data_IF_436026162827
#
_entry.id   IF_436026162827
#
_cell.length_a   1.000
_cell.length_b   1.000
_cell.length_c   1.000
_cell.angle_alpha   90.00
_cell.angle_beta   90.00
_cell.angle_gamma   90.00
#
_symmetry.space_group_name_H-M   'P 1'
#
loop_
_entity.id
_entity.type
_entity.pdbx_description
1 polymer ?
#
# COMPACT_ATOMS: atom_id res chain seq x y z
N UNK A 1 13.87 14.69 6.54
CA UNK A 1 14.19 13.11 6.16
C UNK A 1 13.31 12.50 5.43
N UNK A 2 13.58 12.14 4.40
CA UNK A 2 12.88 11.65 3.57
C UNK A 2 12.70 10.36 3.45
N UNK A 3 11.41 9.48 3.44
CA UNK A 3 11.54 8.25 4.06
C UNK A 3 10.87 7.25 3.21
N UNK A 4 10.58 6.00 3.27
CA UNK A 4 10.52 4.97 2.48
C UNK A 4 9.38 3.98 3.33
N UNK A 5 7.88 3.80 3.30
CA UNK A 5 7.32 2.63 4.28
C UNK A 5 6.72 2.02 3.24
N UNK A 6 6.77 0.64 3.58
CA UNK A 6 6.38 -0.32 2.07
C UNK A 6 4.79 -0.82 3.56
N UNK A 7 3.87 -0.31 2.44
CA UNK A 7 2.14 -1.19 2.89
C UNK A 7 1.94 -2.61 2.01
N UNK A 8 2.44 -3.67 2.35
CA UNK A 8 2.20 -5.07 1.96
C UNK A 8 0.95 -5.42 1.76
N UNK A 9 0.61 -6.21 0.63
CA UNK A 9 -0.66 -7.17 0.64
C UNK A 9 0.25 -8.27 1.15
N UNK A 10 -1.13 -8.95 1.76
CA UNK A 10 -1.10 -9.95 2.86
C UNK A 10 -0.07 -11.32 2.45
N UNK A 11 0.93 -11.60 3.19
CA UNK A 11 1.50 -12.92 2.69
C UNK A 11 0.54 -14.13 2.94
N UNK A 12 -0.03 -15.25 2.65
CA UNK A 12 -0.11 -15.86 2.52
C UNK A 12 0.90 -17.40 2.02
N UNK A 13 1.27 -17.70 3.68
CA UNK A 13 1.90 -19.35 3.95
C UNK A 13 0.94 -20.10 3.03
N UNK A 14 1.47 -20.66 2.54
CA UNK A 14 1.10 -21.57 1.39
C UNK A 14 -0.58 -23.03 1.87
N UNK A 15 -1.55 -23.01 1.27
CA UNK A 15 -2.35 -24.08 1.00
C UNK A 15 -2.97 -24.87 2.07
N UNK A 16 -4.12 -24.11 2.95
CA UNK A 16 -5.30 -24.70 3.12
C UNK A 16 -6.73 -24.15 3.79
N UNK A 17 -7.74 -23.87 3.28
CA UNK A 17 -9.06 -23.51 3.29
C UNK A 17 -8.75 -22.99 5.14
N UNK A 18 -9.00 -21.75 5.55
CA UNK A 18 -9.55 -21.01 6.67
C UNK A 18 -9.90 -19.70 6.82
N UNK A 19 -11.10 -19.17 7.05
CA UNK A 19 -11.31 -17.76 8.07
C UNK A 19 -10.40 -16.57 7.23
N UNK A 20 -10.62 -15.81 6.85
CA UNK A 20 -10.88 -14.04 7.28
C UNK A 20 -9.60 -14.03 8.37
N UNK A 21 -7.96 -13.35 7.85
CA UNK A 21 -8.01 -12.38 9.02
C UNK A 21 -7.70 -11.11 8.95
N UNK A 22 -7.62 -10.02 9.26
CA UNK A 22 -7.22 -8.73 9.14
C UNK A 22 -5.81 -8.48 9.26
N UNK A 23 -4.65 -8.66 9.06
CA UNK A 23 -3.31 -8.11 9.87
C UNK A 23 -2.94 -7.10 8.97
N UNK A 24 -3.22 -6.95 7.25
CA UNK A 24 -3.18 -5.45 7.42
C UNK A 24 -1.11 -5.02 7.23
N UNK A 25 -0.38 -6.08 7.02
CA UNK A 25 1.02 -5.78 7.50
C UNK A 25 1.14 -4.91 6.93
N UNK A 26 2.82 -4.41 7.36
CA UNK A 26 3.29 -3.02 6.75
C UNK A 26 5.22 -3.10 7.28
N UNK A 27 5.71 -3.12 7.24
CA UNK A 27 7.38 -2.39 7.02
C UNK A 27 7.59 -1.14 7.26
N UNK A 28 8.26 -0.88 8.03
CA UNK A 28 8.97 0.53 8.24
C UNK A 28 10.59 0.39 7.91
N UNK A 29 11.25 1.21 7.29
CA UNK A 29 12.49 1.27 7.43
C UNK A 29 12.90 2.20 9.00
N UNK A 30 14.06 2.08 9.38
CA UNK A 30 14.57 2.86 10.46
C UNK A 30 14.44 4.28 10.51
N UNK A 31 14.17 5.15 9.44
CA UNK A 31 13.91 6.46 9.05
C UNK A 31 12.65 6.98 9.27
N UNK A 32 11.72 5.42 9.31
CA UNK A 32 10.12 5.57 9.47
C UNK A 32 9.55 5.15 10.83
N UNK A 33 10.68 5.40 11.71
CA UNK A 33 10.40 4.91 13.57
C UNK A 33 9.06 5.63 13.55
N UNK A 34 7.98 5.43 13.79
CA UNK A 34 6.34 5.50 14.49
C UNK A 34 5.55 5.91 13.44
N UNK A 35 6.10 5.63 12.04
CA UNK A 35 5.18 5.81 11.18
C UNK A 35 4.17 4.33 11.51
N UNK A 36 2.64 4.50 11.19
CA UNK A 36 1.89 3.04 11.68
C UNK A 36 0.86 2.88 10.30
N UNK A 37 0.64 1.64 9.83
CA UNK A 37 -0.54 1.53 9.02
C UNK A 37 -1.65 0.40 9.63
N UNK A 38 -2.79 1.14 9.66
CA UNK A 38 -4.00 0.93 10.09
C UNK A 38 -4.87 0.06 9.04
N UNK A 39 -5.27 -1.04 8.62
CA UNK A 39 -6.22 -1.81 7.78
C UNK A 39 -7.64 -1.65 8.58
N UNK A 40 -8.27 -0.66 8.05
CA UNK A 40 -9.68 -0.16 7.90
C UNK A 40 -11.10 -0.87 7.52
N UNK A 41 -10.64 -1.60 6.55
CA UNK A 41 -11.68 -3.10 5.92
C UNK A 41 -10.84 -3.14 4.48
N UNK A 42 -11.25 -4.17 4.02
CA UNK A 42 -11.03 -4.17 2.15
C UNK A 42 -10.81 -3.42 1.82
N UNK A 43 -9.73 -3.05 1.03
CA UNK A 43 -8.97 -2.15 0.03
C UNK A 43 -8.99 -0.54 1.28
N UNK A 44 -9.07 -0.53 2.20
CA UNK A 44 -9.13 0.59 2.97
C UNK A 44 -8.13 0.83 4.39
N UNK A 45 -7.39 1.69 3.88
CA UNK A 45 -5.53 1.62 4.88
C UNK A 45 -5.79 3.34 5.56
N UNK A 46 -5.30 3.19 6.45
CA UNK A 46 -4.22 4.47 7.12
C UNK A 46 -2.92 4.92 7.38
N UNK A 47 -2.62 5.46 6.97
CA UNK A 47 -0.86 5.63 7.40
C UNK A 47 -0.78 7.05 8.63
N UNK A 48 -0.34 6.55 9.91
CA UNK A 48 -0.10 7.45 10.78
C UNK A 48 0.99 7.95 11.09
N UNK A 49 1.17 9.26 11.87
CA UNK A 49 2.36 9.22 12.37
C UNK A 49 3.41 10.01 11.04
N UNK A 50 2.77 10.80 10.48
CA UNK A 50 3.49 11.11 9.30
C UNK A 50 3.00 12.88 8.98
N UNK A 51 3.63 13.80 8.28
CA UNK A 51 3.01 14.82 7.87
C UNK A 51 2.58 14.76 6.27
N UNK A 52 2.74 13.73 5.76
CA UNK A 52 2.22 13.50 4.63
C UNK A 52 2.39 12.64 3.63
N UNK A 53 3.11 13.19 2.31
CA UNK A 53 3.61 12.88 1.50
C UNK A 53 5.23 13.72 2.02
N UNK A 54 6.39 13.01 1.12
CA UNK A 54 7.25 13.56 1.01
C UNK A 54 7.26 14.96 0.38
N UNK A 55 7.78 15.91 1.24
CA UNK A 55 7.91 17.35 0.01
C UNK A 55 9.39 17.41 -0.88
N UNK A 56 10.03 16.38 -0.92
CA UNK A 56 11.08 16.75 -2.13
C UNK A 56 11.14 16.56 -3.37
N UNK A 57 9.92 15.65 -3.62
CA UNK A 57 9.18 15.30 -5.19
C UNK A 57 9.95 14.86 -6.24
N UNK A 58 10.73 13.74 -5.26
CA UNK A 58 11.74 13.45 -6.26
C UNK A 58 11.16 11.81 -6.54
N UNK A 59 10.49 11.75 -6.38
CA UNK A 59 10.15 9.56 -6.84
C UNK A 59 8.25 9.57 -6.60
N UNK A 60 8.32 8.66 -7.29
CA UNK A 60 6.72 8.24 -7.65
C UNK A 60 6.03 9.31 -8.63
N UNK A 61 5.09 8.35 -9.30
CA UNK A 61 4.42 9.21 -10.16
C UNK A 61 3.17 9.67 -9.44
N UNK A 62 2.83 10.85 -9.29
CA UNK A 62 2.23 11.56 -8.78
C UNK A 62 2.44 12.29 -7.12
N UNK A 63 4.12 11.75 -6.57
CA UNK A 63 4.88 12.28 -5.59
C UNK A 63 4.83 12.07 -4.14
N UNK A 64 4.59 10.70 -4.36
CA UNK A 64 4.94 9.84 -3.45
C UNK A 64 4.29 8.54 -2.97
N UNK A 65 3.75 7.67 -4.23
CA UNK A 65 2.94 6.29 -4.32
C UNK A 65 3.65 5.61 -5.15
N UNK A 66 3.81 4.61 -5.26
CA UNK A 66 4.02 3.00 -6.17
C UNK A 66 2.89 2.41 -6.14
N UNK A 67 2.22 1.87 -7.27
CA UNK A 67 0.80 1.12 -7.13
C UNK A 67 1.82 -0.37 -7.99
N UNK A 68 1.94 -1.59 -7.53
CA UNK A 68 1.86 -2.83 -7.60
C UNK A 68 1.15 -3.24 -9.24
N UNK A 69 2.53 -3.23 -10.06
CA UNK A 69 2.41 -3.80 -11.43
C UNK A 69 2.66 -5.02 -11.98
N UNK A 70 1.93 -5.78 -12.81
CA UNK A 70 2.38 -6.87 -13.16
C UNK A 70 3.67 -6.68 -14.22
N UNK A 71 3.83 -7.94 -15.04
CA UNK A 71 5.49 -7.91 -15.61
C UNK A 71 5.01 -7.31 -16.96
N UNK A 72 4.37 -6.56 -17.28
CA UNK A 72 4.38 -5.62 -18.37
C UNK A 72 3.82 -4.43 -18.04
N UNK A 73 4.29 -4.04 -16.70
CA UNK A 73 4.21 -2.49 -16.34
C UNK A 73 2.97 -2.16 -16.19
N UNK A 74 1.60 -3.05 -16.04
CA UNK A 74 0.52 -2.69 -15.94
C UNK A 74 -0.26 -2.57 -14.62
N UNK A 75 -0.74 -1.70 -13.58
CA UNK A 75 -1.35 -1.64 -12.67
C UNK A 75 -2.64 -2.26 -12.31
N UNK A 76 -2.27 -3.33 -10.99
CA UNK A 76 -3.00 -4.43 -10.64
C UNK A 76 -4.55 -3.84 -10.20
N UNK A 77 -4.28 -2.55 -9.58
CA UNK A 77 -5.29 -1.82 -8.59
C UNK A 77 -5.12 -0.37 -8.90
N UNK A 78 -6.77 -0.15 -8.88
CA UNK A 78 -6.74 1.50 -8.83
C UNK A 78 -6.35 2.04 -6.99
N UNK A 79 -5.66 3.35 -7.18
CA UNK A 79 -5.42 3.64 -6.03
C UNK A 79 -6.66 5.16 -5.69
N UNK A 80 -7.10 5.54 -4.61
CA UNK A 80 -7.66 6.49 -4.23
C UNK A 80 -7.23 7.31 -2.95
N UNK A 81 -6.05 8.19 -2.86
CA UNK A 81 -5.75 8.34 -1.76
C UNK A 81 -5.81 9.61 -1.44
N UNK A 82 -5.37 10.27 -0.19
CA UNK A 82 -6.05 11.68 0.59
C UNK A 82 -5.28 11.60 1.62
N UNK A 83 -4.58 12.87 1.83
CA UNK A 83 -3.42 13.23 2.71
C UNK A 83 -4.40 14.56 3.26
N UNK A 84 -4.44 13.93 4.77
CA UNK A 84 -6.01 14.48 5.83
C UNK A 84 -5.35 15.63 6.38
N UNK A 85 -5.75 16.30 7.27
CA UNK A 85 -5.50 17.41 7.82
C UNK A 85 -4.35 17.78 8.79
N UNK A 86 -4.11 16.58 9.72
CA UNK A 86 -3.16 15.86 10.61
C UNK A 86 -1.96 15.69 10.01
N UNK A 87 -1.90 15.03 8.61
CA UNK A 87 -0.82 14.63 7.70
C UNK A 87 -0.83 13.43 7.28
N UNK A 88 -1.72 12.51 8.61
CA UNK A 88 -2.05 11.33 7.92
C UNK A 88 -2.54 10.96 6.23
N UNK A 89 -2.44 10.19 6.07
CA UNK A 89 -2.49 9.57 4.61
C UNK A 89 -3.60 8.32 4.66
N UNK A 90 -5.24 8.69 3.81
CA UNK A 90 -6.06 7.73 3.71
C UNK A 90 -5.89 6.85 2.44
N UNK A 91 -5.57 5.55 1.92
CA UNK A 91 -5.56 4.98 0.69
C UNK A 91 -6.78 4.07 0.90
N UNK A 92 -7.46 3.93 -0.33
CA UNK A 92 -8.28 3.27 -1.01
C UNK A 92 -8.35 2.65 -2.13
N UNK A 93 -8.13 1.28 -2.36
CA UNK A 93 -7.46 0.39 -3.70
C UNK A 93 -8.67 -0.01 -3.92
N UNK A 94 -8.84 -0.59 -5.29
CA UNK A 94 -10.36 -1.21 -6.18
C UNK A 94 -9.25 -1.71 -7.18
N UNK A 95 -10.06 -2.78 -7.22
CA UNK A 95 -9.04 -3.98 -8.96
C UNK A 95 -9.47 -3.15 -10.01
N UNK A 96 -8.43 -3.48 -10.60
CA UNK A 96 -8.27 -2.95 -11.78
C UNK A 96 -8.36 -3.77 -12.72
N UNK A 97 -9.06 -4.13 -14.16
CA UNK A 97 -9.67 -5.16 -14.72
C UNK A 97 -8.66 -5.13 -16.28
N UNK A 98 -8.51 -3.87 -16.27
CA UNK A 98 -7.93 -3.67 -17.82
C UNK A 98 -9.09 -4.25 -18.54
N UNK A 99 -10.51 -3.99 -18.58
CA UNK A 99 -11.50 -4.10 -19.94
C UNK A 99 -11.29 -4.11 -20.83
N UNK A 100 -10.24 -2.96 -21.54
CA UNK A 100 -10.01 -2.48 -23.26
C UNK A 100 -8.97 -3.17 -23.14
N UNK A 101 -7.96 -4.64 -22.88
CA UNK A 101 -7.14 -5.11 -23.60
C UNK A 101 -7.80 -6.51 -23.94
N UNK A 102 -7.38 -7.34 -24.98
CA UNK A 102 -7.66 -8.64 -24.96
C UNK A 102 -7.77 -9.53 -24.05
N UNK A 103 -8.61 -10.81 -23.84
CA UNK A 103 -9.10 -11.33 -22.98
C UNK A 103 -8.09 -11.96 -21.92
N UNK A 104 -7.17 -12.50 -22.90
CA UNK A 104 -5.21 -12.78 -21.99
C UNK A 104 -4.81 -11.86 -21.50
N UNK A 105 -4.57 -10.66 -21.49
CA UNK A 105 -3.91 -9.61 -21.05
C UNK A 105 -4.99 -8.85 -19.99
N UNK A 106 -5.74 -9.24 -19.47
CA UNK A 106 -7.12 -9.01 -18.73
C UNK A 106 -6.44 -9.10 -17.48
N UNK A 107 -6.12 -8.38 -16.31
CA UNK A 107 -6.25 -8.98 -15.18
C UNK A 107 -7.46 -9.93 -14.22
N UNK A 108 -8.00 -10.96 -14.61
CA UNK A 108 -8.65 -11.26 -14.16
C UNK A 108 -8.53 -12.18 -13.16
N UNK A 109 -8.60 -11.63 -11.84
CA UNK A 109 -8.06 -11.89 -10.77
C UNK A 109 -9.05 -12.35 -10.23
N UNK A 110 -8.96 -14.03 -9.37
CA UNK A 110 -9.93 -14.64 -8.85
C UNK A 110 -10.03 -13.88 -7.14
N UNK A 111 -11.24 -13.76 -6.51
CA UNK A 111 -11.37 -13.52 -5.34
C UNK A 111 -11.87 -14.34 -4.29
N UNK A 112 -12.47 -15.31 -4.44
CA UNK A 112 -12.94 -16.21 -4.21
C UNK A 112 -13.24 -17.67 -4.99
N UNK A 113 -13.13 -18.80 -4.12
CA UNK A 113 -13.73 -20.41 -4.72
C UNK A 113 -14.86 -20.32 -3.98
N UNK A 114 -16.11 -20.53 -4.56
CA UNK A 114 -17.37 -20.15 -3.77
C UNK A 114 -18.31 -21.94 -4.41
N UNK A 115 -17.99 -22.71 -3.42
CA UNK A 115 -18.73 -24.13 -4.15
C UNK A 115 -18.04 -24.84 -5.41
N UNK A 116 -16.39 -24.47 -5.59
CA UNK A 116 -15.58 -25.24 -6.36
C UNK A 116 -15.60 -24.17 -7.68
N UNK A 117 -16.31 -23.20 -7.86
CA UNK A 117 -16.80 -22.23 -8.92
C UNK A 117 -15.66 -21.10 -8.56
N UNK A 118 -14.83 -20.34 -9.93
CA UNK A 118 -14.27 -19.39 -9.76
C UNK A 118 -15.10 -17.97 -9.40
N UNK A 119 -14.99 -16.84 -8.88
CA UNK A 119 -15.27 -15.97 -8.54
C UNK A 119 -14.34 -14.90 -8.67
N UNK A 120 -14.91 -13.98 -9.47
CA UNK A 120 -13.68 -12.90 -10.06
C UNK A 120 -13.93 -11.61 -9.47
N UNK A 121 -13.07 -10.61 -9.01
CA UNK A 121 -13.05 -9.46 -8.72
C UNK A 121 -13.88 -9.13 -10.48
N UNK A 122 -14.61 -7.89 -10.03
CA UNK A 122 -15.24 -6.94 -10.38
C UNK A 122 -14.43 -5.54 -11.24
N UNK A 123 -14.65 -4.89 -11.78
CA UNK A 123 -13.89 -3.63 -12.24
C UNK A 123 -14.05 -2.53 -11.42
N UNK A 124 -13.06 -2.01 -10.70
CA UNK A 124 -13.55 -0.95 -9.75
C UNK A 124 -14.00 -1.59 -8.27
N UNK A 125 -14.41 -3.26 -8.15
CA UNK A 125 -14.50 -3.53 -6.85
C UNK A 125 -13.23 -3.29 -5.87
N UNK A 126 -13.98 -3.10 -4.95
CA UNK A 126 -12.76 -2.67 -3.56
C UNK A 126 -12.29 -3.71 -3.18
N UNK A 127 -10.88 -3.94 -2.93
CA UNK A 127 -9.75 -5.29 -2.70
C UNK A 127 -8.93 -4.99 -2.58
N UNK A 128 -8.09 -5.62 -1.44
CA UNK A 128 -6.67 -5.98 -1.11
C UNK A 128 -5.48 -5.49 -2.09
N UNK A 129 -4.57 -5.15 -1.75
CA UNK A 129 -3.53 -5.31 -2.50
C UNK A 129 -3.19 -6.78 -2.84
N UNK A 130 -2.97 -6.98 -4.24
CA UNK A 130 -2.82 -8.30 -4.78
C UNK A 130 -1.49 -9.10 -3.80
N UNK A 131 -1.82 -10.46 -3.64
CA UNK A 131 -0.97 -10.70 -2.50
C UNK A 131 0.59 -11.08 -3.22
N UNK A 132 1.72 -11.47 -3.10
CA UNK A 132 2.96 -11.39 -3.25
C UNK A 132 3.69 -9.75 -3.83
N UNK A 133 2.17 -8.74 -4.12
CA UNK A 133 2.32 -7.66 -4.10
C UNK A 133 2.40 -6.70 -2.92
N UNK A 134 3.46 -4.82 -3.28
CA UNK A 134 3.33 -4.06 -2.38
C UNK A 134 2.76 -2.52 -2.87
N UNK A 135 2.53 -1.93 -2.09
CA UNK A 135 2.09 -0.45 -2.24
C UNK A 135 3.22 0.47 -1.47
N UNK A 136 4.08 0.76 -2.75
CA UNK A 136 5.15 1.65 -1.88
C UNK A 136 4.74 3.07 -1.28
N UNK A 137 4.90 3.85 -0.16
CA UNK A 137 4.73 4.94 -0.26
C UNK A 137 5.22 5.84 0.52
N UNK A 138 6.05 6.90 -0.02
CA UNK A 138 6.79 7.93 1.11
C UNK A 138 6.83 8.91 1.28
N UNK A 139 7.03 8.75 2.85
CA UNK A 139 6.11 9.81 3.35
C UNK A 139 7.37 10.78 4.43
N UNK A 140 6.94 11.91 4.66
CA UNK A 140 7.35 13.34 5.41
C UNK A 140 7.75 12.54 6.91
N UNK A 141 8.59 12.30 7.79
CA UNK A 141 8.10 12.04 9.17
C UNK A 141 8.45 12.94 10.00
N UNK A 142 7.92 13.38 10.88
CA UNK A 142 8.10 15.08 11.83
C UNK A 142 9.93 15.02 12.54
N UNK A 143 10.37 15.90 12.61
CA UNK A 143 11.64 16.51 12.40
C UNK A 143 11.95 15.71 13.79
N UNK A 144 11.43 16.19 14.91
CA UNK A 144 11.13 15.43 16.36
C UNK A 144 10.92 14.01 16.46
N UNK A 145 10.97 12.81 15.15
CA UNK A 145 11.15 11.46 15.60
C UNK A 145 12.21 11.69 16.26
N UNK A 146 11.94 9.92 16.73
CA UNK A 146 13.13 9.08 17.28
C UNK A 146 14.49 8.86 16.86
N UNK A 147 13.89 8.79 15.47
CA UNK A 147 14.79 8.76 14.51
C UNK A 147 15.92 10.33 13.98
N UNK A 148 15.12 11.34 13.88
CA UNK A 148 15.46 12.34 13.79
C UNK A 148 16.42 13.47 15.18
N UNK A 149 16.13 13.07 15.98
CA UNK A 149 16.17 13.04 17.32
C UNK A 149 17.82 12.50 17.39
N UNK A 150 18.08 11.31 16.82
CA UNK A 150 19.30 10.58 17.25
C UNK A 150 20.25 11.02 15.98
N UNK A 151 19.84 11.43 14.82
CA UNK A 151 20.60 11.83 14.11
C UNK A 151 21.65 13.07 14.61
N UNK A 152 20.62 13.95 14.94
CA UNK A 152 20.96 15.46 15.74
C UNK A 152 21.69 15.33 17.09
N UNK A 153 22.02 14.41 17.73
CA UNK A 153 23.14 14.50 18.57
C UNK A 153 24.19 13.20 17.85
N UNK A 154 24.43 12.39 17.15
CA UNK A 154 25.50 12.21 16.40
C UNK A 154 26.05 13.78 15.67
N UNK A 155 25.66 14.39 15.01
CA UNK A 155 26.38 15.38 14.25
C UNK A 155 26.72 16.82 15.40
N UNK A 156 26.50 16.60 16.77
CA UNK A 156 26.86 17.39 17.60
C UNK A 156 28.12 16.77 18.21
N UNK A 157 28.49 15.79 17.92
CA UNK A 157 29.87 14.81 18.50
C UNK A 157 31.16 15.19 17.72
#
# INVERSE_FOLDING_TARGET
MATLCHVFGVHRSSYKYRKNRPDGTFITNDESEGATVTKLGTGHYQIDGILGYNADGAWGDHGGISSPKNNNGLELIYIDDRVEKDGSITIKTCHYQHSHLPERFQNKRIKALVDGEKVYYADGEPCDIPEGCRLDVRVQIPADSVWNRGQKVQDLG
#
